data_IF_241105796143
#
_entry.id   IF_241105796143
#
_cell.length_a   1.000
_cell.length_b   1.000
_cell.length_c   1.000
_cell.angle_alpha   90.00
_cell.angle_beta   90.00
_cell.angle_gamma   90.00
#
_symmetry.space_group_name_H-M   'P 1'
#
loop_
_entity.id
_entity.type
_entity.pdbx_description
1 polymer ?
#
# COMPACT_ATOMS: atom_id res chain seq x y z
N UNK A 1 -7.71 -8.09 -18.62
CA UNK A 1 -8.92 -6.62 -19.15
C UNK A 1 -8.12 -5.48 -19.28
N UNK A 2 -8.81 -4.26 -19.77
CA UNK A 2 -8.53 -3.27 -20.01
C UNK A 2 -9.01 -2.17 -19.10
N UNK A 3 -7.76 -1.72 -18.66
CA UNK A 3 -8.45 -0.32 -17.87
C UNK A 3 -7.54 0.88 -18.15
N UNK A 4 -8.04 2.07 -18.18
CA UNK A 4 -7.59 3.74 -19.02
C UNK A 4 -6.45 3.09 -19.75
N UNK A 5 -6.60 2.57 -21.09
CA UNK A 5 -5.75 2.18 -22.29
C UNK A 5 -4.97 0.66 -22.09
N UNK A 6 -4.09 1.01 -20.48
CA UNK A 6 -3.51 -0.13 -20.20
C UNK A 6 -4.03 -1.71 -19.95
N UNK A 7 -3.13 -3.04 -20.47
CA UNK A 7 -3.81 -3.92 -20.54
C UNK A 7 -3.32 -4.35 -18.96
N UNK A 8 -4.53 -5.01 -18.23
CA UNK A 8 -4.40 -5.55 -17.07
C UNK A 8 -4.51 -6.84 -16.74
N UNK A 9 -3.25 -8.06 -16.29
CA UNK A 9 -3.74 -8.77 -15.80
C UNK A 9 -4.35 -9.18 -14.57
N UNK A 10 -5.17 -9.71 -14.03
CA UNK A 10 -5.42 -9.69 -12.90
C UNK A 10 -5.18 -10.91 -12.19
N UNK A 11 -4.92 -11.51 -11.14
CA UNK A 11 -4.64 -12.44 -10.35
C UNK A 11 -5.68 -12.37 -9.25
N UNK A 12 -6.92 -12.26 -8.96
CA UNK A 12 -7.57 -12.44 -7.07
C UNK A 12 -7.04 -12.93 -6.62
N UNK A 13 -6.64 -14.31 -6.69
CA UNK A 13 -6.52 -15.55 -5.42
C UNK A 13 -4.99 -15.10 -5.26
N UNK A 14 -3.64 -14.62 -5.69
CA UNK A 14 -2.98 -13.80 -5.17
C UNK A 14 -2.85 -12.05 -4.92
N UNK A 15 -3.99 -11.91 -4.97
CA UNK A 15 -4.03 -10.35 -4.59
C UNK A 15 -3.17 -9.42 -6.06
N UNK A 16 -2.77 -9.99 -6.94
CA UNK A 16 -1.49 -9.25 -7.72
C UNK A 16 -2.13 -8.86 -9.17
N UNK A 17 -1.88 -7.45 -9.37
CA UNK A 17 -1.93 -7.22 -10.83
C UNK A 17 -0.43 -6.61 -11.84
N UNK A 18 -0.66 -7.26 -13.10
CA UNK A 18 0.49 -7.36 -13.85
C UNK A 18 -0.25 -5.90 -14.78
N UNK A 19 0.62 -4.67 -14.92
CA UNK A 19 -0.32 -3.84 -15.95
C UNK A 19 1.08 -3.45 -17.09
N UNK A 20 0.74 -3.97 -17.69
CA UNK A 20 1.50 -3.85 -19.21
C UNK A 20 1.52 -2.28 -19.79
N UNK A 21 2.32 -1.48 -20.13
CA UNK A 21 2.70 -0.34 -20.53
C UNK A 21 3.89 -0.16 -21.77
N UNK A 22 3.82 1.07 -22.27
CA UNK A 22 4.60 1.55 -23.13
C UNK A 22 6.01 2.00 -22.45
N UNK A 23 5.89 2.32 -21.34
CA UNK A 23 6.93 3.42 -20.65
C UNK A 23 6.65 4.64 -19.93
N UNK A 24 5.37 5.12 -20.41
CA UNK A 24 5.00 6.16 -19.68
C UNK A 24 3.71 6.54 -18.67
N UNK A 25 3.48 4.87 -18.50
CA UNK A 25 2.51 5.15 -17.22
C UNK A 25 2.62 5.75 -15.48
N UNK A 26 2.10 6.82 -15.39
CA UNK A 26 2.08 7.32 -14.31
C UNK A 26 1.60 6.94 -13.07
N UNK A 27 1.89 7.55 -11.99
CA UNK A 27 0.39 7.06 -10.35
C UNK A 27 -0.30 7.20 -10.56
N UNK A 28 -1.26 8.12 -11.05
CA UNK A 28 -2.36 8.19 -11.43
C UNK A 28 -3.17 7.37 -11.98
N UNK A 29 -2.27 6.52 -13.33
CA UNK A 29 -2.97 5.59 -13.82
C UNK A 29 -3.06 4.33 -13.33
N UNK A 30 -2.04 3.74 -12.42
CA UNK A 30 -1.91 2.91 -11.56
C UNK A 30 -2.78 2.84 -10.31
N UNK A 31 -3.14 4.16 -10.13
CA UNK A 31 -4.23 4.22 -9.00
C UNK A 31 -5.21 4.13 -9.65
N UNK A 32 -5.60 4.46 -10.13
CA UNK A 32 -7.27 4.17 -11.41
C UNK A 32 -7.31 3.20 -11.84
N UNK A 33 -5.94 1.94 -12.18
CA UNK A 33 -6.36 0.97 -12.25
C UNK A 33 -6.42 -0.13 -11.31
N UNK A 34 -5.80 0.27 -9.86
CA UNK A 34 -6.30 -0.11 -8.96
C UNK A 34 -7.51 -0.04 -8.40
N UNK A 35 -7.67 1.09 -8.29
CA UNK A 35 -9.66 1.45 -7.87
C UNK A 35 -10.33 0.52 -9.01
N UNK A 36 -10.09 0.37 -9.80
CA UNK A 36 -11.30 -0.25 -11.25
C UNK A 36 -11.05 -1.91 -10.49
N UNK A 37 -10.08 -2.18 -10.25
CA UNK A 37 -9.85 -4.09 -9.68
C UNK A 37 -10.20 -3.51 -8.82
N UNK A 38 -10.21 -3.45 -7.56
CA UNK A 38 -10.09 -3.79 -6.02
C UNK A 38 -11.15 -2.74 -5.45
N UNK A 39 -11.01 -1.23 -5.67
CA UNK A 39 -12.17 -0.23 -5.14
C UNK A 39 -11.14 0.73 -4.51
N UNK A 40 -11.85 1.45 -4.21
CA UNK A 40 -10.59 2.94 -3.23
C UNK A 40 -9.93 2.59 -2.38
N UNK A 41 -10.42 1.95 -1.21
CA UNK A 41 -10.72 1.54 -0.10
C UNK A 41 -9.20 0.43 -0.11
N UNK A 42 -9.25 -0.16 -0.98
CA UNK A 42 -8.07 -1.11 -1.58
C UNK A 42 -6.51 -0.44 -1.03
N UNK A 43 -5.55 -0.55 -0.26
CA UNK A 43 -4.00 -1.07 -0.55
C UNK A 43 -3.43 -1.16 -1.28
N UNK A 44 -2.79 -0.84 -2.07
CA UNK A 44 -1.45 -2.21 -2.74
C UNK A 44 -0.52 -1.73 -2.05
N UNK A 45 0.41 -2.32 -2.77
CA UNK A 45 2.08 -1.47 -3.09
C UNK A 45 2.63 -2.36 -4.17
N UNK A 46 3.72 -1.67 -4.91
CA UNK A 46 4.86 -2.01 -5.48
C UNK A 46 5.82 -2.22 -5.02
N UNK A 47 6.56 -3.31 -5.13
CA UNK A 47 7.84 -3.69 -4.80
C UNK A 47 8.87 -3.92 -6.28
N UNK A 48 9.95 -3.14 -5.82
CA UNK A 48 11.23 -3.13 -6.90
C UNK A 48 12.01 -4.12 -6.24
N UNK A 49 12.43 -5.37 -7.11
CA UNK A 49 12.83 -6.35 -6.29
C UNK A 49 14.59 -6.23 -6.37
N UNK A 50 15.36 -7.06 -5.41
CA UNK A 50 16.79 -6.77 -5.52
C UNK A 50 17.16 -7.28 -6.87
N UNK A 51 18.26 -6.20 -7.60
CA UNK A 51 19.31 -6.29 -9.00
C UNK A 51 19.22 -7.80 -9.07
N UNK A 52 19.60 -8.47 -8.13
CA UNK A 52 20.15 -9.90 -8.65
C UNK A 52 19.13 -10.76 -9.32
N UNK A 53 17.42 -10.18 -8.57
CA UNK A 53 16.66 -10.85 -8.78
C UNK A 53 15.31 -10.42 -9.94
N UNK A 54 16.23 -9.24 -10.60
CA UNK A 54 15.10 -8.45 -11.49
C UNK A 54 15.07 -9.09 -12.65
N UNK A 55 13.89 -9.72 -13.39
CA UNK A 55 13.43 -9.92 -14.69
C UNK A 55 13.35 -8.25 -15.13
N UNK A 56 13.91 -8.04 -16.14
CA UNK A 56 13.32 -6.93 -16.49
C UNK A 56 13.15 -7.19 -18.09
N UNK A 57 12.23 -8.04 -18.63
CA UNK A 57 11.91 -8.63 -20.50
C UNK A 57 11.01 -7.72 -20.76
N UNK A 58 9.97 -7.01 -20.30
CA UNK A 58 8.66 -5.75 -20.78
C UNK A 58 8.63 -4.94 -19.55
N UNK A 59 8.11 -4.09 -20.20
CA UNK A 59 7.50 -3.08 -19.02
C UNK A 59 5.88 -3.22 -18.56
N UNK A 60 6.31 -3.53 -17.49
CA UNK A 60 5.35 -4.18 -16.58
C UNK A 60 5.42 -3.50 -14.86
N UNK A 61 4.64 -2.78 -14.45
CA UNK A 61 4.28 -2.48 -13.33
C UNK A 61 3.38 -3.59 -12.34
N UNK A 62 4.29 -4.18 -11.14
CA UNK A 62 3.18 -5.40 -10.42
C UNK A 62 2.40 -4.36 -9.13
N UNK A 63 1.36 -4.83 -9.06
CA UNK A 63 0.75 -4.48 -7.78
C UNK A 63 0.33 -5.71 -6.49
N UNK A 64 0.57 -5.36 -5.74
CA UNK A 64 -0.10 -6.22 -4.81
C UNK A 64 -1.24 -5.46 -3.21
N UNK A 65 -2.39 -6.16 -3.76
CA UNK A 65 -3.33 -5.73 -2.66
C UNK A 65 -2.90 -6.22 -1.25
N UNK A 66 -2.82 -5.26 -0.28
CA UNK A 66 -2.56 -5.56 0.88
C UNK A 66 -3.95 -5.87 1.34
N UNK A 67 -3.91 -7.28 2.11
CA UNK A 67 -5.05 -7.34 2.87
C UNK A 67 -5.46 -6.45 4.18
N UNK A 68 -6.56 -7.01 5.33
CA UNK A 68 -7.13 -6.20 6.36
C UNK A 68 -5.95 -6.47 7.33
N UNK A 69 -5.17 -7.40 7.50
CA UNK A 69 -4.00 -8.17 8.24
C UNK A 69 -2.72 -7.33 7.96
N UNK A 70 -2.29 -7.20 6.61
CA UNK A 70 -1.13 -6.93 6.08
C UNK A 70 -0.61 -5.51 6.55
N UNK A 71 0.47 -5.36 6.74
CA UNK A 71 0.74 -4.03 6.94
C UNK A 71 1.43 -3.59 6.03
N UNK A 72 0.45 -2.19 6.44
CA UNK A 72 0.05 -1.18 5.28
C UNK A 72 1.29 0.13 5.95
N UNK A 73 2.21 0.91 5.02
CA UNK A 73 3.13 1.78 5.59
C UNK A 73 2.26 3.17 5.63
N UNK A 74 1.65 3.67 6.92
CA UNK A 74 0.94 4.54 7.36
C UNK A 74 1.73 5.79 6.71
N UNK A 75 1.40 6.38 5.70
CA UNK A 75 1.98 7.38 5.22
C UNK A 75 1.15 9.19 5.61
N UNK A 76 0.18 8.90 5.86
CA UNK A 76 -0.19 10.15 6.44
C UNK A 76 -0.64 10.10 7.90
N UNK A 77 0.17 9.01 8.94
CA UNK A 77 0.24 9.20 10.44
C UNK A 77 -1.39 9.02 11.06
N UNK A 78 -1.99 8.47 9.91
CA UNK A 78 -3.60 8.14 10.34
C UNK A 78 -3.38 6.21 11.28
N UNK A 79 -2.07 5.80 11.27
CA UNK A 79 -2.32 4.65 11.41
C UNK A 79 -3.01 4.53 12.88
N UNK A 80 -4.39 3.65 13.16
CA UNK A 80 -4.79 3.62 14.26
C UNK A 80 -3.56 3.89 15.50
N UNK A 81 -3.55 4.62 16.62
CA UNK A 81 -2.95 5.16 17.85
C UNK A 81 -1.97 3.78 18.26
N UNK A 82 -1.22 3.30 17.75
CA UNK A 82 -0.86 1.60 18.77
C UNK A 82 -1.10 2.09 20.29
N UNK A 83 -2.00 1.20 20.73
CA UNK A 83 -2.35 1.08 22.15
C UNK A 83 -0.87 0.18 22.48
N UNK A 84 0.19 0.82 22.38
CA UNK A 84 1.54 0.68 23.17
C UNK A 84 1.83 0.88 24.74
N UNK A 85 2.58 0.00 25.24
CA UNK A 85 2.78 0.06 26.82
C UNK A 85 3.37 1.39 27.03
N UNK A 86 4.36 1.72 26.53
CA UNK A 86 5.04 3.42 26.17
C UNK A 86 4.36 4.27 26.42
N UNK A 87 2.80 4.48 25.52
CA UNK A 87 2.15 5.06 25.16
C UNK A 87 0.94 5.39 26.80
N UNK A 88 0.35 4.22 27.21
CA UNK A 88 -0.24 4.20 28.04
C UNK A 88 0.51 4.44 29.96
N UNK A 89 1.81 4.20 29.74
CA UNK A 89 2.55 4.49 30.89
C UNK A 89 2.90 6.82 30.33
N UNK A 90 3.00 7.32 29.67
CA UNK A 90 3.41 8.27 29.19
C UNK A 90 2.04 9.17 29.80
N UNK A 91 0.85 8.48 28.96
CA UNK A 91 -0.72 9.22 29.24
C UNK A 91 -0.53 9.19 31.38
N UNK A 92 -0.25 7.85 31.97
CA UNK A 92 -0.68 7.81 33.57
C UNK A 92 0.48 8.70 33.50
N UNK A 93 1.85 8.83 33.85
CA UNK A 93 2.20 10.12 34.39
C UNK A 93 2.62 11.07 34.18
N UNK A 94 1.57 11.96 33.05
CA UNK A 94 1.62 12.92 32.37
C UNK A 94 0.07 13.93 33.93
N UNK A 95 -0.52 12.57 33.70
CA UNK A 95 -1.64 12.66 34.58
C UNK A 95 -1.46 12.46 35.84
N UNK A 96 -0.45 12.55 36.24
CA UNK A 96 0.21 12.09 37.75
C UNK A 96 1.03 13.32 38.18
N UNK A 97 1.35 14.42 37.00
CA UNK A 97 1.58 15.69 37.43
C UNK A 97 1.03 16.64 36.67
N UNK A 98 0.08 16.33 36.21
CA UNK A 98 -0.96 17.66 36.46
C UNK A 98 -1.98 17.93 37.49
N UNK A 99 -1.54 16.74 38.41
CA UNK A 99 -2.33 17.00 39.89
C UNK A 99 -1.80 17.40 40.77
N UNK A 100 -0.16 17.74 40.56
CA UNK A 100 0.50 18.84 41.31
C UNK A 100 1.07 20.19 40.98
N UNK A 101 0.52 20.98 40.01
CA UNK A 101 0.44 21.95 39.86
C UNK A 101 -0.93 22.71 40.71
#
# INVERSE_FOLDING_TARGET
MRVNGFQVEANHSLGHLAVLHDGEITWDDLQAVKNAVWGEDANAIEVYPAQSRLVNSLNCRHLWRLGANDFCPDLLGQGQERDTLERRFCAAWNEAWSQHE
#
